data_IF_782507645548
#
_entry.id   IF_782507645548
#
_cell.length_a   1.000
_cell.length_b   1.000
_cell.length_c   1.000
_cell.angle_alpha   90.00
_cell.angle_beta   90.00
_cell.angle_gamma   90.00
#
_symmetry.space_group_name_H-M   'P 1'
#
loop_
_entity.id
_entity.type
_entity.pdbx_description
1 polymer ?
#
# COMPACT_ATOMS: atom_id res chain seq x y z
N UNK A 1 -0.39 -8.89 33.97
CA UNK A 1 -0.06 -7.82 32.57
C UNK A 1 0.96 -8.54 32.62
N UNK A 2 1.34 -9.78 31.80
CA UNK A 2 2.76 -10.17 31.78
C UNK A 2 4.00 -9.86 31.35
N UNK A 3 5.12 -10.12 31.95
CA UNK A 3 6.18 -9.52 31.56
C UNK A 3 6.80 -9.87 30.32
N UNK A 4 6.41 -10.94 29.36
CA UNK A 4 6.96 -11.42 28.22
C UNK A 4 6.17 -10.60 27.21
N UNK A 5 5.45 -9.88 27.19
CA UNK A 5 5.26 -8.66 26.24
C UNK A 5 5.81 -7.37 26.02
N UNK A 6 6.59 -7.13 25.02
CA UNK A 6 7.46 -6.61 25.52
C UNK A 6 8.98 -6.53 24.43
N UNK A 7 9.53 -7.90 24.10
CA UNK A 7 10.60 -8.57 23.84
C UNK A 7 10.71 -7.66 22.58
N UNK A 8 10.26 -7.76 21.43
CA UNK A 8 10.47 -6.81 20.24
C UNK A 8 9.88 -5.59 20.44
N UNK A 9 9.49 -4.62 21.06
CA UNK A 9 9.03 -3.64 21.63
C UNK A 9 10.42 -3.03 22.18
N UNK A 10 10.76 -3.81 23.02
CA UNK A 10 12.22 -3.23 24.16
C UNK A 10 13.69 -3.44 22.82
N UNK A 11 13.57 -4.95 22.03
CA UNK A 11 14.51 -5.00 20.64
C UNK A 11 14.41 -3.43 19.91
N UNK A 12 13.12 -2.82 19.40
CA UNK A 12 13.28 -1.70 18.62
C UNK A 12 13.56 -0.56 19.64
N UNK A 13 13.24 -0.10 20.82
CA UNK A 13 13.47 0.66 21.19
C UNK A 13 14.64 0.94 21.17
N UNK A 14 15.34 -0.29 21.91
CA UNK A 14 16.90 -0.34 22.46
C UNK A 14 17.95 -0.78 21.81
N UNK A 15 17.49 -0.85 20.15
CA UNK A 15 19.11 -1.10 18.79
C UNK A 15 18.47 -0.23 17.93
N UNK A 16 17.04 -0.60 17.66
CA UNK A 16 16.41 0.29 16.30
C UNK A 16 16.14 1.56 16.37
N UNK A 17 15.78 2.13 17.51
CA UNK A 17 15.55 3.66 17.29
C UNK A 17 16.79 4.46 17.89
N UNK A 18 17.39 3.85 18.44
CA UNK A 18 18.91 4.68 18.58
C UNK A 18 19.75 5.03 17.12
N UNK A 19 19.79 3.70 16.42
CA UNK A 19 20.23 4.03 14.94
C UNK A 19 19.15 4.75 13.70
N UNK A 20 17.95 4.36 14.54
CA UNK A 20 16.99 5.33 13.55
C UNK A 20 17.30 7.35 13.86
N UNK A 21 17.88 7.48 15.24
CA UNK A 21 17.27 8.88 15.42
C UNK A 21 18.49 9.64 15.71
N UNK A 22 20.02 8.86 15.69
CA UNK A 22 21.15 9.23 15.21
C UNK A 22 20.88 9.48 13.54
N UNK A 23 21.84 10.75 13.49
CA UNK A 23 22.36 11.16 12.26
C UNK A 23 23.48 10.00 11.60
N UNK A 24 23.34 8.79 11.52
CA UNK A 24 24.10 7.69 11.01
C UNK A 24 24.44 7.71 10.10
N UNK A 25 24.43 9.02 9.02
CA UNK A 25 25.04 8.87 7.41
C UNK A 25 23.93 8.03 6.98
N UNK A 26 23.24 7.01 7.41
CA UNK A 26 23.40 5.51 6.56
C UNK A 26 21.79 5.97 6.22
N UNK A 27 21.70 6.25 4.43
CA UNK A 27 20.44 6.30 3.74
C UNK A 27 19.09 5.57 4.25
N UNK A 28 18.12 6.34 4.22
CA UNK A 28 16.86 5.85 4.77
C UNK A 28 15.87 4.85 3.66
N UNK A 29 16.04 5.08 2.77
CA UNK A 29 15.87 4.27 1.75
C UNK A 29 16.75 2.88 1.69
N UNK A 30 17.99 2.73 1.89
CA UNK A 30 18.72 1.45 2.11
C UNK A 30 18.31 0.53 3.42
N UNK A 31 17.78 1.33 4.36
CA UNK A 31 17.37 0.66 5.77
C UNK A 31 15.94 -0.03 5.60
N UNK A 32 15.18 0.91 4.81
CA UNK A 32 14.30 0.20 4.66
C UNK A 32 14.08 -0.93 3.57
N UNK A 33 14.72 -0.99 2.86
CA UNK A 33 14.54 -1.83 1.31
C UNK A 33 15.65 -2.88 2.25
N UNK A 34 16.62 -3.10 3.28
CA UNK A 34 17.08 -3.84 4.27
C UNK A 34 16.18 -4.74 4.68
N UNK A 35 15.60 -4.12 5.48
CA UNK A 35 14.06 -4.49 6.29
C UNK A 35 12.83 -5.55 5.12
N UNK A 36 12.75 -4.73 4.10
CA UNK A 36 11.92 -5.51 3.10
C UNK A 36 12.24 -6.62 3.20
N UNK A 37 13.89 -6.55 2.78
CA UNK A 37 14.13 -8.11 2.36
C UNK A 37 14.22 -8.91 3.19
N UNK A 38 14.18 -8.68 3.81
CA UNK A 38 14.10 -9.81 5.58
C UNK A 38 12.69 -10.27 5.51
N UNK A 39 11.50 -9.33 5.81
CA UNK A 39 10.57 -9.72 5.12
C UNK A 39 10.13 -10.05 3.90
N UNK A 40 10.92 -9.78 3.25
CA UNK A 40 10.55 -11.02 1.78
C UNK A 40 10.92 -12.19 2.33
N UNK A 41 11.89 -12.47 2.60
CA UNK A 41 12.63 -13.96 3.03
C UNK A 41 11.41 -14.84 4.00
N UNK A 42 11.28 -14.02 5.07
CA UNK A 42 10.05 -14.14 6.06
C UNK A 42 8.68 -14.47 5.00
N UNK A 43 8.52 -13.96 4.75
CA UNK A 43 6.85 -14.41 3.13
C UNK A 43 6.90 -15.63 2.79
N UNK A 44 8.28 -15.49 2.06
CA UNK A 44 8.29 -16.81 0.94
C UNK A 44 8.66 -18.25 1.39
N UNK A 45 9.09 -17.80 3.20
CA UNK A 45 9.36 -18.97 4.06
C UNK A 45 8.17 -19.24 5.17
N UNK A 46 7.24 -18.67 4.90
CA UNK A 46 6.08 -18.51 5.92
C UNK A 46 5.61 -19.52 6.77
N UNK A 47 6.11 -21.49 5.75
CA UNK A 47 5.72 -22.24 6.29
C UNK A 47 6.89 -23.00 6.98
N UNK A 48 8.29 -22.50 7.10
CA UNK A 48 8.78 -23.13 7.68
C UNK A 48 8.93 -22.76 8.99
N UNK A 49 9.13 -24.05 10.20
CA UNK A 49 8.90 -24.05 11.21
C UNK A 49 9.42 -23.01 11.77
N UNK A 50 10.78 -22.34 12.15
CA UNK A 50 11.42 -21.23 12.73
C UNK A 50 10.61 -20.05 12.55
N UNK A 51 10.69 -19.84 10.89
CA UNK A 51 10.02 -18.24 10.44
C UNK A 51 8.63 -18.54 11.24
N UNK A 52 7.74 -19.14 11.05
CA UNK A 52 6.31 -19.87 11.64
C UNK A 52 6.33 -19.77 13.27
N UNK A 53 7.48 -19.92 13.59
CA UNK A 53 7.68 -19.86 15.13
C UNK A 53 7.70 -18.29 15.58
N UNK A 54 8.74 -17.66 14.93
CA UNK A 54 8.96 -16.40 15.01
C UNK A 54 7.88 -15.24 15.07
N UNK A 55 7.35 -15.61 13.11
CA UNK A 55 5.99 -14.78 13.20
C UNK A 55 4.71 -15.04 14.21
N UNK A 56 4.81 -16.46 14.84
CA UNK A 56 3.60 -16.58 15.85
C UNK A 56 3.71 -15.59 16.87
N UNK A 57 5.39 -15.63 17.65
CA UNK A 57 5.62 -14.35 18.61
C UNK A 57 5.19 -12.73 18.21
N UNK A 58 5.65 -12.70 16.90
CA UNK A 58 5.01 -11.53 16.69
C UNK A 58 3.92 -11.10 16.94
N UNK A 59 3.23 -11.99 16.17
CA UNK A 59 1.96 -11.92 15.93
C UNK A 59 1.02 -11.83 17.28
N UNK A 60 1.50 -12.94 18.72
CA UNK A 60 0.99 -12.57 19.85
C UNK A 60 1.31 -11.18 20.50
N UNK A 61 2.65 -10.25 19.92
CA UNK A 61 2.75 -9.68 20.97
C UNK A 61 2.28 -8.33 20.26
N UNK A 62 1.82 -8.16 18.89
CA UNK A 62 1.14 -6.57 18.22
C UNK A 62 -0.07 -7.02 17.82
N UNK A 63 -0.88 -8.36 17.16
CA UNK A 63 -2.05 -8.13 17.07
C UNK A 63 -2.95 -8.23 18.33
N UNK A 64 -4.30 -7.50 18.36
CA UNK A 64 -4.95 -6.92 19.06
C UNK A 64 -6.78 -7.63 18.20
N UNK A 65 -7.20 -8.29 19.13
CA UNK A 65 -8.50 -9.06 18.60
C UNK A 65 -9.20 -8.74 19.50
N UNK A 66 -10.48 -7.72 18.86
CA UNK A 66 -11.15 -7.46 19.60
C UNK A 66 -12.47 -6.46 18.25
N UNK A 67 -13.74 -7.50 18.53
CA UNK A 67 -14.76 -7.36 18.07
C UNK A 67 -15.06 -5.84 17.51
N UNK A 68 -15.16 -4.97 18.51
CA UNK A 68 -15.34 -3.54 18.33
C UNK A 68 -14.35 -2.88 17.42
N UNK A 69 -12.94 -3.21 17.46
CA UNK A 69 -12.20 -2.87 16.14
C UNK A 69 -12.38 -3.58 14.29
N UNK A 70 -13.23 -3.72 14.41
CA UNK A 70 -13.85 -4.59 13.17
C UNK A 70 -15.17 -4.12 12.52
N UNK A 71 -14.65 -3.49 10.99
CA UNK A 71 -15.70 -2.38 10.45
C UNK A 71 -15.33 -3.34 9.02
N UNK A 72 -16.77 -3.39 8.64
CA UNK A 72 -17.45 -3.21 7.24
C UNK A 72 -17.51 -2.46 6.13
N UNK A 73 -16.85 -2.12 5.23
CA UNK A 73 -16.84 -0.88 4.28
C UNK A 73 -16.78 -1.92 3.05
N UNK A 74 -17.71 -1.46 2.01
CA UNK A 74 -17.91 -2.05 0.87
C UNK A 74 -17.95 -3.28 0.32
N UNK A 75 -18.60 -4.17 1.49
CA UNK A 75 -18.51 -5.37 1.80
C UNK A 75 -17.24 -6.25 1.90
N UNK A 76 -16.29 -5.49 2.38
CA UNK A 76 -14.95 -5.46 2.78
C UNK A 76 -15.02 -5.93 4.39
N UNK A 77 -14.73 -6.81 5.15
CA UNK A 77 -14.44 -7.18 6.81
C UNK A 77 -12.63 -6.74 7.01
N UNK A 78 -12.70 -5.44 7.43
CA UNK A 78 -11.58 -5.29 8.19
C UNK A 78 -12.01 -5.64 9.87
N UNK A 79 -10.12 -6.32 9.88
CA UNK A 79 -10.29 -7.28 11.22
C UNK A 79 -9.99 -6.02 12.42
N UNK A 80 -9.26 -4.84 12.02
CA UNK A 80 -8.86 -3.54 12.86
C UNK A 80 -8.67 -2.80 12.25
N UNK A 81 -8.65 -0.90 12.29
CA UNK A 81 -8.84 0.27 11.19
C UNK A 81 -7.07 0.20 11.72
N UNK A 82 -6.22 -0.15 11.50
CA UNK A 82 -5.25 -0.28 11.24
C UNK A 82 -4.24 -0.98 10.30
N UNK A 83 -3.95 -0.41 9.25
CA UNK A 83 -3.30 -0.58 8.22
C UNK A 83 -1.66 -0.46 7.07
N UNK A 84 -1.35 -1.39 6.64
CA UNK A 84 -0.28 -0.69 6.17
C UNK A 84 -0.38 -0.23 4.93
N UNK A 85 -0.02 1.19 4.65
CA UNK A 85 0.12 2.31 3.87
C UNK A 85 0.74 1.57 2.78
N UNK A 86 0.05 1.94 1.34
CA UNK A 86 1.31 2.16 0.06
C UNK A 86 2.25 3.45 0.45
N UNK A 87 3.15 2.49 -0.29
CA UNK A 87 4.67 3.47 -0.22
C UNK A 87 5.69 2.37 0.78
N UNK A 88 5.42 1.34 1.81
CA UNK A 88 6.41 0.73 2.14
C UNK A 88 6.93 -0.29 1.21
N UNK A 89 5.36 -1.53 1.15
CA UNK A 89 5.72 -2.21 0.06
C UNK A 89 5.50 -2.31 -1.18
N UNK A 90 6.14 -1.64 -2.27
CA UNK A 90 5.64 -1.16 -3.44
C UNK A 90 5.11 -2.58 -4.34
N UNK A 91 6.39 -3.36 -4.09
CA UNK A 91 6.37 -4.70 -5.43
C UNK A 91 5.45 -5.83 -4.40
N UNK A 92 5.09 -5.96 -3.01
CA UNK A 92 4.05 -6.74 -2.74
C UNK A 92 5.52 -7.88 -2.06
N UNK A 93 6.15 -7.13 -1.60
CA UNK A 93 7.36 -8.56 -1.24
C UNK A 93 7.11 -9.52 0.02
N UNK A 94 6.68 -8.20 0.51
CA UNK A 94 5.77 -8.74 1.88
C UNK A 94 4.66 -9.44 2.00
N UNK A 95 3.85 -9.35 0.90
CA UNK A 95 2.22 -9.31 1.84
C UNK A 95 1.35 -10.66 2.59
N UNK A 96 2.31 -11.81 2.90
CA UNK A 96 1.89 -12.70 3.91
C UNK A 96 2.50 -12.27 5.21
N UNK A 97 3.62 -11.45 5.99
CA UNK A 97 4.10 -10.92 6.92
C UNK A 97 2.72 -10.22 7.56
N UNK A 98 2.43 -9.09 6.77
CA UNK A 98 1.33 -7.73 7.04
C UNK A 98 0.69 -8.03 8.25
N UNK A 99 -0.17 -9.18 8.34
CA UNK A 99 -1.07 -9.82 9.39
C UNK A 99 -0.52 -9.42 10.88
N UNK A 100 0.92 -10.92 10.86
CA UNK A 100 1.26 -11.18 12.00
C UNK A 100 2.26 -9.74 12.78
N UNK A 101 2.33 -8.58 11.75
CA UNK A 101 2.85 -7.42 12.70
C UNK A 101 1.35 -6.58 13.38
N UNK A 102 0.24 -7.18 13.10
CA UNK A 102 -1.03 -6.82 13.82
C UNK A 102 -2.11 -6.04 12.87
N UNK A 103 -1.44 -5.53 11.62
CA UNK A 103 -2.02 -4.41 10.62
C UNK A 103 -3.56 -5.54 10.24
N UNK A 104 -4.91 -5.03 10.33
CA UNK A 104 -5.64 -5.13 9.68
C UNK A 104 -6.01 -5.38 8.31
N UNK A 105 -5.15 -4.52 7.31
CA UNK A 105 -5.40 -4.83 6.34
C UNK A 105 -4.07 -4.32 5.56
N UNK A 106 -3.29 -4.76 4.64
CA UNK A 106 -1.87 -4.19 3.83
C UNK A 106 -2.09 -3.22 2.27
N UNK A 107 -1.77 -2.12 2.11
CA UNK A 107 -1.97 -1.73 0.81
C UNK A 107 -0.78 -1.40 0.36
N UNK A 108 -0.79 -2.28 -0.76
CA UNK A 108 0.41 -2.64 -1.55
C UNK A 108 0.48 -1.69 -2.87
N UNK A 109 2.46 -1.24 -2.99
CA UNK A 109 2.31 -0.31 -4.30
C UNK A 109 2.67 1.03 -3.99
N UNK A 110 2.87 2.09 -4.26
CA UNK A 110 1.97 2.16 -5.35
C UNK A 110 2.52 1.47 -6.84
N UNK A 111 1.80 0.76 -7.39
CA UNK A 111 2.27 0.11 -8.76
C UNK A 111 2.22 0.67 -9.74
N UNK A 112 2.71 0.83 -11.25
CA UNK A 112 2.27 1.36 -12.29
C UNK A 112 2.91 0.01 -13.41
N UNK A 113 2.03 0.11 -14.46
CA UNK A 113 2.07 -0.89 -15.88
C UNK A 113 3.37 -0.92 -15.83
N UNK A 114 4.06 0.26 -16.06
CA UNK A 114 5.91 -0.64 -16.27
C UNK A 114 6.84 -0.14 -14.86
N UNK A 115 7.52 -1.11 -15.04
CA UNK A 115 8.93 -0.75 -14.14
C UNK A 115 9.15 0.83 -13.48
N UNK A 116 9.86 1.33 -12.72
CA UNK A 116 10.36 2.62 -13.27
C UNK A 116 11.09 2.66 -11.65
N UNK A 117 12.35 3.58 -11.86
CA UNK A 117 13.46 3.62 -10.86
C UNK A 117 12.95 4.76 -10.23
N UNK A 118 12.08 5.47 -10.27
CA UNK A 118 11.56 7.17 -9.84
C UNK A 118 12.69 8.07 -9.38
N UNK A 119 12.40 9.00 -8.74
CA UNK A 119 13.28 9.91 -8.70
C UNK A 119 14.78 9.59 -8.46
N UNK A 120 15.53 10.77 -9.00
CA UNK A 120 17.22 10.00 -8.51
C UNK A 120 17.25 10.25 -6.62
N UNK A 121 18.21 9.59 -6.78
CA UNK A 121 19.26 9.05 -4.78
C UNK A 121 19.49 10.75 -4.59
N UNK A 122 19.51 11.48 -3.29
CA UNK A 122 18.95 10.70 -2.36
C UNK A 122 17.58 11.12 -2.42
N UNK A 123 16.08 10.48 -2.25
CA UNK A 123 15.16 10.82 -2.13
C UNK A 123 14.29 10.59 -0.75
N UNK A 124 14.52 9.81 -0.02
CA UNK A 124 13.60 9.75 1.17
C UNK A 124 14.63 10.29 2.33
N UNK A 125 14.43 11.38 3.54
CA UNK A 125 14.92 11.72 4.49
C UNK A 125 13.65 11.76 5.57
N UNK A 126 14.94 11.96 6.62
CA UNK A 126 14.11 11.47 7.91
C UNK A 126 14.63 12.84 9.00
N UNK A 127 13.40 13.40 9.56
CA UNK A 127 13.65 14.88 10.09
C UNK A 127 13.38 14.29 11.75
N UNK A 128 14.57 13.60 12.17
CA UNK A 128 14.05 12.83 13.54
C UNK A 128 13.93 13.38 14.73
N UNK A 129 13.98 14.93 14.54
CA UNK A 129 13.63 16.75 15.64
C UNK A 129 12.21 16.64 15.57
N UNK A 130 12.10 17.02 14.23
CA UNK A 130 10.17 16.75 13.95
C UNK A 130 9.33 16.06 13.76
N UNK A 131 10.09 14.69 14.25
CA UNK A 131 9.73 13.27 13.84
C UNK A 131 8.94 12.73 12.59
N UNK A 132 9.53 13.46 11.47
CA UNK A 132 8.54 13.28 10.44
C UNK A 132 9.62 12.68 9.39
N UNK A 133 9.05 12.68 8.30
CA UNK A 133 10.11 11.56 6.92
C UNK A 133 9.75 12.81 5.94
N UNK A 134 10.45 13.19 4.96
CA UNK A 134 10.77 13.91 3.91
C UNK A 134 10.67 13.08 2.47
N UNK A 135 9.93 13.23 1.47
CA UNK A 135 10.16 12.00 0.53
C UNK A 135 9.96 12.57 -1.03
N UNK A 136 10.50 12.09 -1.79
CA UNK A 136 9.93 12.28 -3.61
C UNK A 136 10.51 11.22 -4.51
N UNK A 137 10.15 9.79 -3.58
CA UNK A 137 10.33 8.59 -4.35
C UNK A 137 10.01 8.61 -5.78
N UNK A 138 8.59 9.19 -6.69
CA UNK A 138 8.10 9.21 -7.97
C UNK A 138 7.56 7.56 -8.13
N UNK A 139 7.27 7.12 -7.00
CA UNK A 139 6.39 5.97 -7.65
C UNK A 139 7.56 4.91 -8.58
N UNK A 140 9.01 4.96 -7.71
CA UNK A 140 9.85 3.63 -7.81
C UNK A 140 8.94 2.19 -7.45
N UNK A 141 9.25 1.20 -8.11
CA UNK A 141 8.18 0.03 -8.39
C UNK A 141 8.57 -1.00 -9.51
N UNK A 142 8.82 -1.91 -9.52
CA UNK A 142 9.08 -2.80 -10.26
C UNK A 142 8.31 -3.37 -11.55
N UNK A 143 6.76 -2.67 -11.69
CA UNK A 143 5.91 -2.90 -12.82
C UNK A 143 4.55 -4.13 -11.80
N UNK A 144 3.58 -3.79 -12.66
CA UNK A 144 2.58 -4.66 -12.38
C UNK A 144 2.80 -6.33 -12.54
N UNK A 145 3.75 -6.78 -13.59
CA UNK A 145 3.95 -8.32 -13.76
C UNK A 145 4.98 -8.45 -12.74
N UNK A 146 5.71 -8.04 -12.33
CA UNK A 146 6.83 -8.14 -10.97
C UNK A 146 5.77 -8.69 -9.54
N UNK A 147 5.12 -7.74 -9.41
CA UNK A 147 4.14 -7.61 -8.55
C UNK A 147 3.55 -9.26 -8.29
N UNK A 148 2.59 -9.12 -9.64
CA UNK A 148 2.24 -10.73 -9.82
C UNK A 148 2.99 -11.46 -9.51
N UNK A 149 4.40 -11.96 -10.29
CA UNK A 149 5.56 -12.85 -9.49
C UNK A 149 5.63 -13.13 -8.28
N UNK A 150 5.91 -11.72 -7.46
CA UNK A 150 6.17 -11.87 -6.15
C UNK A 150 4.96 -12.43 -5.34
N UNK A 151 3.48 -12.22 -5.57
CA UNK A 151 2.56 -12.78 -5.05
C UNK A 151 2.43 -14.28 -5.56
N UNK A 152 2.71 -14.98 -6.50
CA UNK A 152 3.14 -16.60 -7.16
C UNK A 152 3.94 -17.03 -6.02
N UNK A 153 5.48 -16.38 -6.33
CA UNK A 153 6.36 -17.15 -5.20
C UNK A 153 6.48 -16.90 -4.03
N UNK A 154 5.15 -16.27 -3.36
CA UNK A 154 4.95 -16.38 -1.43
C UNK A 154 3.50 -17.49 -1.66
N UNK A 155 3.28 -18.02 -2.85
CA UNK A 155 1.62 -19.05 -2.63
C UNK A 155 0.47 -17.70 -2.43
N UNK A 156 0.83 -16.80 -2.67
CA UNK A 156 -0.73 -15.69 -2.37
C UNK A 156 -1.17 -15.92 -3.84
N UNK A 157 -2.92 -16.83 -3.43
CA UNK A 157 -3.85 -17.57 -4.27
C UNK A 157 -4.60 -16.40 -4.76
N UNK A 158 -5.59 -16.40 -5.60
CA UNK A 158 -6.16 -15.70 -6.12
C UNK A 158 -7.39 -15.61 -5.43
N UNK A 159 -8.25 -14.39 -4.88
CA UNK A 159 -9.31 -14.04 -4.14
C UNK A 159 -10.32 -15.22 -3.80
N UNK A 160 -10.55 -16.31 -4.70
CA UNK A 160 -11.08 -17.08 -4.37
C UNK A 160 -10.88 -18.04 -3.18
N UNK A 161 -9.67 -18.03 -2.40
CA UNK A 161 -9.14 -18.58 -1.21
C UNK A 161 -8.64 -17.32 -0.43
N UNK A 162 -9.23 -17.83 0.99
CA UNK A 162 -9.35 -17.33 2.05
C UNK A 162 -7.88 -16.74 2.73
N UNK A 163 -7.73 -15.57 2.40
CA UNK A 163 -6.58 -15.28 2.85
C UNK A 163 -6.99 -14.65 4.06
N UNK A 164 -5.75 -14.51 5.04
CA UNK A 164 -5.90 -14.13 6.15
C UNK A 164 -5.41 -12.55 6.79
N UNK A 165 -4.95 -11.77 5.73
CA UNK A 165 -5.38 -10.41 5.31
C UNK A 165 -6.23 -9.87 4.45
N UNK A 166 -6.86 -8.68 4.18
CA UNK A 166 -6.97 -8.07 3.46
C UNK A 166 -6.14 -7.00 2.62
N UNK A 167 -6.21 -7.57 1.56
CA UNK A 167 -4.66 -6.92 0.89
C UNK A 167 -5.37 -6.03 -0.44
N UNK A 168 -5.36 -4.45 -0.16
CA UNK A 168 -5.42 -3.44 -0.83
C UNK A 168 -4.52 -3.42 -2.48
N UNK A 169 -4.68 -2.95 -3.23
CA UNK A 169 -3.31 -2.75 -4.16
C UNK A 169 -3.04 -1.38 -4.45
N UNK A 170 -2.75 -0.59 -4.86
CA UNK A 170 -2.50 0.88 -5.12
C UNK A 170 -1.99 1.49 -6.36
N UNK A 171 -2.55 1.98 -7.69
CA UNK A 171 -2.17 1.79 -8.73
C UNK A 171 -1.88 3.46 -9.32
N UNK A 172 -0.91 3.42 -9.78
CA UNK A 172 -0.81 4.90 -10.14
C UNK A 172 -0.21 4.78 -11.47
N UNK A 173 -0.26 5.67 -12.81
CA UNK A 173 0.07 6.19 -13.84
C UNK A 173 1.57 5.97 -14.02
N UNK A 174 2.12 5.26 -14.73
CA UNK A 174 3.91 5.60 -15.34
C UNK A 174 3.77 6.33 -15.57
N UNK A 175 5.40 6.78 -15.16
CA UNK A 175 5.86 8.30 -15.56
C UNK A 175 6.15 8.56 -17.21
N UNK A 176 6.52 7.67 -18.14
CA UNK A 176 6.42 7.56 -19.45
C UNK A 176 5.24 7.34 -20.12
N UNK A 177 4.48 7.18 -19.79
CA UNK A 177 2.57 6.93 -20.25
C UNK A 177 2.51 8.28 -19.47
N UNK A 178 2.11 9.19 -21.77
CA UNK A 178 1.15 10.36 -21.65
C UNK A 178 0.13 10.41 -20.33
N UNK A 179 -0.50 11.58 -19.95
CA UNK A 179 -2.23 11.76 -19.70
C UNK A 179 -2.85 11.61 -20.38
N UNK A 180 -2.66 11.45 -21.95
CA UNK A 180 -3.81 11.27 -22.65
C UNK A 180 -3.87 9.31 -22.91
N UNK A 181 -3.12 8.89 -22.22
CA UNK A 181 -2.86 7.03 -22.25
C UNK A 181 -2.98 6.73 -21.01
N UNK A 182 -3.68 7.45 -19.74
CA UNK A 182 -3.37 7.55 -18.64
C UNK A 182 -4.10 6.16 -18.20
N UNK A 183 -5.33 5.69 -19.06
CA UNK A 183 -6.45 5.34 -18.81
C UNK A 183 -6.04 3.99 -19.31
N UNK A 184 -5.65 3.61 -20.54
CA UNK A 184 -4.62 2.46 -20.79
C UNK A 184 -3.52 1.81 -19.54
N UNK A 185 -2.71 2.74 -19.48
CA UNK A 185 -2.16 2.13 -18.22
C UNK A 185 -2.42 1.81 -16.64
N UNK A 186 -3.28 2.32 -16.76
CA UNK A 186 -4.08 1.90 -15.35
C UNK A 186 -4.98 0.72 -15.71
N UNK A 187 -5.51 0.62 -16.79
CA UNK A 187 -6.34 -0.66 -16.60
C UNK A 187 -5.55 -1.97 -17.10
N UNK A 188 -4.56 -1.88 -17.62
CA UNK A 188 -3.45 -2.87 -18.39
C UNK A 188 -2.89 -3.43 -16.39
N UNK A 189 -2.64 -2.53 -15.46
CA UNK A 189 -1.70 -3.14 -14.41
C UNK A 189 -3.54 -3.57 -13.74
N UNK A 190 -4.58 -3.06 -13.59
CA UNK A 190 -5.72 -3.68 -12.79
C UNK A 190 -5.93 -4.95 -13.34
N UNK A 191 -5.58 -5.21 -14.86
CA UNK A 191 -6.78 -6.41 -15.46
C UNK A 191 -5.40 -7.63 -14.43
N UNK A 192 -4.20 -7.39 -14.60
CA UNK A 192 -3.42 -8.12 -14.36
C UNK A 192 -3.58 -8.31 -12.62
N UNK A 193 -4.00 -7.96 -11.62
CA UNK A 193 -3.78 -7.75 -10.24
C UNK A 193 -5.05 -7.39 -9.50
N UNK A 194 -6.07 -7.67 -10.34
CA UNK A 194 -7.51 -7.74 -10.18
C UNK A 194 -7.81 -9.07 -8.97
N UNK A 195 -7.27 -10.12 -10.01
CA UNK A 195 -7.58 -11.18 -9.42
C UNK A 195 -6.76 -11.26 -7.79
N UNK A 196 -6.06 -10.50 -7.45
CA UNK A 196 -5.11 -10.52 -5.90
C UNK A 196 -5.36 -9.91 -4.93
N UNK A 197 -6.70 -8.53 -5.29
CA UNK A 197 -7.05 -7.72 -4.24
C UNK A 197 -7.80 -7.75 -3.73
N UNK A 198 -8.36 -7.39 -2.73
CA UNK A 198 -9.67 -7.22 -1.90
C UNK A 198 -10.42 -6.08 -2.40
N UNK A 199 -9.50 -5.01 -2.67
CA UNK A 199 -9.62 -3.82 -2.94
C UNK A 199 -8.68 -2.50 -3.72
N UNK A 200 -8.93 -1.73 -4.92
CA UNK A 200 -8.19 -1.15 -5.68
C UNK A 200 -8.62 0.16 -5.27
N UNK A 201 -7.27 1.02 -4.84
CA UNK A 201 -7.44 1.88 -4.99
C UNK A 201 -6.35 2.57 -5.77
N UNK A 202 -6.96 3.70 -6.53
CA UNK A 202 -6.46 4.60 -7.79
C UNK A 202 -6.00 5.81 -7.08
N UNK A 203 -4.67 6.07 -7.65
CA UNK A 203 -4.10 6.88 -6.93
C UNK A 203 -3.70 7.81 -7.79
N UNK A 204 -4.30 9.24 -7.81
CA UNK A 204 -4.31 10.71 -8.44
C UNK A 204 -3.62 11.84 -7.71
N UNK A 205 -3.11 11.25 -6.72
CA UNK A 205 -2.61 12.40 -5.50
C UNK A 205 -1.19 12.75 -5.21
N UNK A 206 -0.14 11.91 -6.21
CA UNK A 206 1.46 12.17 -6.15
C UNK A 206 1.54 13.45 -6.81
N UNK A 207 2.35 14.50 -5.87
CA UNK A 207 2.80 15.57 -6.95
C UNK A 207 4.68 15.51 -7.52
N UNK A 208 4.70 14.09 -7.28
CA UNK A 208 6.24 13.09 -7.15
C UNK A 208 5.85 12.65 -8.77
N UNK A 209 5.12 12.46 -9.85
CA UNK A 209 4.90 12.12 -11.15
C UNK A 209 4.10 13.32 -11.60
N UNK A 210 4.67 13.94 -12.79
CA UNK A 210 4.28 14.78 -13.93
C UNK A 210 2.76 14.72 -13.93
N UNK A 211 1.85 15.78 -14.32
CA UNK A 211 0.37 15.48 -15.04
C UNK A 211 -0.46 14.90 -14.03
N UNK A 212 0.21 14.00 -13.12
CA UNK A 212 -0.45 12.76 -12.34
C UNK A 212 -2.14 13.55 -11.52
N UNK A 213 -1.85 14.56 -11.13
CA UNK A 213 -2.65 15.60 -10.34
C UNK A 213 -4.12 15.97 -11.37
N UNK A 214 -3.66 16.44 -12.53
CA UNK A 214 -4.58 16.47 -13.35
C UNK A 214 -5.80 15.71 -13.61
N UNK A 215 -5.63 14.20 -12.96
CA UNK A 215 -6.63 13.30 -12.77
C UNK A 215 -7.40 13.60 -11.93
N UNK A 216 -7.44 14.19 -11.47
CA UNK A 216 -8.55 14.98 -10.24
C UNK A 216 -9.48 15.79 -10.65
N UNK A 217 -9.53 16.58 -11.82
CA UNK A 217 -10.20 17.03 -12.64
C UNK A 217 -11.74 15.69 -13.04
N UNK A 218 -12.79 16.58 -12.37
CA UNK A 218 -13.67 15.50 -12.29
C UNK A 218 -14.22 15.00 -13.81
N UNK A 219 -14.16 15.80 -14.76
CA UNK A 219 -14.10 15.03 -15.20
C UNK A 219 -13.93 13.60 -16.36
N UNK A 220 -12.32 13.85 -16.06
CA UNK A 220 -11.06 12.97 -16.27
C UNK A 220 -11.08 12.09 -15.21
N UNK A 221 -11.75 12.38 -14.28
CA UNK A 221 -11.65 11.26 -13.02
C UNK A 221 -12.98 10.44 -13.40
N UNK A 222 -13.81 10.93 -13.71
CA UNK A 222 -15.28 9.97 -13.71
C UNK A 222 -15.70 9.09 -14.82
N UNK A 223 -14.56 9.38 -16.16
CA UNK A 223 -13.95 8.33 -17.44
C UNK A 223 -13.16 7.37 -16.97
N UNK A 224 -12.00 7.97 -16.26
CA UNK A 224 -10.86 7.01 -15.82
C UNK A 224 -11.91 5.64 -14.73
N UNK A 225 -12.50 6.20 -13.50
CA UNK A 225 -13.79 5.42 -13.15
C UNK A 225 -14.56 4.39 -13.79
N UNK A 226 -15.13 5.05 -14.40
CA UNK A 226 -16.15 4.19 -15.40
C UNK A 226 -15.88 2.77 -16.27
N UNK A 227 -14.25 3.14 -16.74
CA UNK A 227 -13.88 1.89 -17.52
C UNK A 227 -13.05 1.40 -16.29
N UNK A 228 -12.85 1.53 -15.45
CA UNK A 228 -12.08 1.14 -14.44
C UNK A 228 -13.14 0.17 -13.83
N UNK A 229 -14.23 0.58 -13.60
CA UNK A 229 -15.77 -0.17 -13.02
C UNK A 229 -16.41 -1.68 -14.19
N UNK A 230 -15.81 -0.74 -15.97
CA UNK A 230 -16.28 -1.93 -16.71
C UNK A 230 -15.47 -3.32 -16.52
N UNK A 231 -14.45 -3.28 -15.83
CA UNK A 231 -13.59 -4.46 -15.75
C UNK A 231 -14.28 -5.73 -15.31
N UNK A 232 -14.22 -6.91 -15.75
CA UNK A 232 -14.54 -7.93 -15.16
C UNK A 232 -13.98 -8.34 -13.73
N UNK A 233 -15.21 -8.60 -12.84
CA UNK A 233 -14.43 -8.94 -11.01
C UNK A 233 -13.89 -7.77 -11.32
N UNK A 234 -14.24 -6.26 -11.49
CA UNK A 234 -13.68 -5.55 -10.54
C UNK A 234 -14.41 -5.17 -8.77
N UNK A 235 -12.98 -5.06 -8.09
CA UNK A 235 -13.24 -5.00 -6.80
C UNK A 235 -13.94 -3.38 -5.88
N UNK A 236 -14.27 -3.55 -5.37
CA UNK A 236 -14.39 -1.87 -4.62
C UNK A 236 -13.11 -0.92 -4.60
N UNK A 237 -13.81 0.14 -5.52
CA UNK A 237 -12.95 1.20 -5.45
C UNK A 237 -12.11 1.89 -4.43
N UNK A 238 -11.16 2.41 -4.05
CA UNK A 238 -11.13 3.74 -3.63
C UNK A 238 -9.99 4.75 -3.93
N UNK A 239 -10.33 6.10 -4.13
CA UNK A 239 -10.29 7.20 -5.04
C UNK A 239 -8.88 8.41 -3.82
N UNK A 240 -7.49 7.43 -4.17
CA UNK A 240 -6.93 8.28 -3.14
C UNK A 240 -6.60 9.94 -4.22
N UNK A 241 -6.88 10.97 -3.26
CA UNK A 241 -6.44 11.87 -3.63
C UNK A 241 -5.68 13.18 -2.73
N UNK A 242 -5.01 14.15 -3.08
CA UNK A 242 -4.44 15.01 -2.52
C UNK A 242 -5.02 15.74 -1.33
N UNK A 243 -4.04 16.06 -0.30
CA UNK A 243 -4.47 16.45 1.08
C UNK A 243 -5.00 18.44 0.86
N UNK A 244 -4.10 19.05 0.01
CA UNK A 244 -4.26 19.97 -0.61
C UNK A 244 -4.68 20.67 -1.29
N UNK A 245 -6.35 19.80 -1.56
CA UNK A 245 -7.10 20.33 -2.31
C UNK A 245 -8.38 21.15 -1.71
N UNK A 246 -8.62 22.44 -2.54
CA UNK A 246 -9.87 23.16 -1.84
C UNK A 246 -11.16 21.88 -1.84
N UNK A 247 -11.63 22.77 -0.82
CA UNK A 247 -13.14 22.04 0.05
C UNK A 247 -14.05 22.13 -1.35
N UNK A 248 -14.39 22.87 -2.40
CA UNK A 248 -14.73 22.91 -3.47
C UNK A 248 -14.57 21.32 -4.29
N UNK A 249 -12.99 21.58 -4.51
CA UNK A 249 -12.69 20.60 -5.32
C UNK A 249 -13.01 19.20 -5.10
N UNK A 250 -13.00 18.75 -3.81
CA UNK A 250 -13.45 17.96 -2.84
C UNK A 250 -14.66 17.41 -3.01
N UNK A 251 -15.08 18.83 -2.71
CA UNK A 251 -16.89 18.43 -3.09
C UNK A 251 -17.37 18.05 -4.07
N UNK A 252 -16.64 18.50 -5.32
CA UNK A 252 -17.02 18.08 -7.34
C UNK A 252 -16.78 16.85 -7.07
N UNK A 253 -15.52 15.96 -6.60
CA UNK A 253 -15.51 15.26 -6.58
C UNK A 253 -16.56 14.06 -6.19
N UNK A 254 -16.51 14.47 -4.67
CA UNK A 254 -17.58 13.28 -3.77
C UNK A 254 -18.81 13.67 -4.78
N UNK A 255 -19.52 14.71 -5.50
CA UNK A 255 -20.82 14.47 -6.27
C UNK A 255 -20.74 13.67 -7.33
N UNK A 256 -19.73 13.34 -7.67
CA UNK A 256 -19.29 12.47 -8.96
C UNK A 256 -19.90 10.46 -8.38
N UNK A 257 -19.51 10.55 -7.17
CA UNK A 257 -19.48 8.99 -6.51
C UNK A 257 -20.62 9.17 -5.64
N UNK A 258 -21.61 9.66 -5.01
CA UNK A 258 -22.73 10.18 -4.60
C UNK A 258 -24.06 9.42 -5.52
N UNK A 259 -23.95 9.83 -6.84
CA UNK A 259 -24.43 9.06 -7.98
C UNK A 259 -23.97 7.54 -8.04
N UNK A 260 -23.59 6.97 -7.75
CA UNK A 260 -22.78 5.70 -8.06
C UNK A 260 -22.13 4.98 -6.41
N UNK A 261 -22.93 4.40 -6.35
CA UNK A 261 -23.03 3.61 -4.95
C UNK A 261 -22.17 2.70 -4.37
N UNK A 262 -20.98 2.64 -4.87
CA UNK A 262 -19.36 1.69 -5.51
C UNK A 262 -18.57 2.28 -4.86
N UNK A 263 -18.06 3.44 -4.65
CA UNK A 263 -16.61 3.75 -4.78
C UNK A 263 -16.76 4.86 -3.37
N UNK A 264 -15.39 4.82 -3.18
CA UNK A 264 -15.09 5.58 -1.43
C UNK A 264 -13.86 6.48 -2.27
N UNK A 265 -13.76 7.79 -1.07
CA UNK A 265 -12.20 8.41 -1.03
C UNK A 265 -11.44 8.10 0.50
N UNK A 266 -10.08 8.03 -0.02
CA UNK A 266 -8.85 8.13 0.76
C UNK A 266 -8.32 9.55 0.43
N UNK A 267 -8.11 9.91 1.76
CA UNK A 267 -7.59 11.60 1.74
C UNK A 267 -6.09 11.22 1.85
N UNK A 268 -5.46 11.24 1.44
CA UNK A 268 -3.67 11.18 1.59
C UNK A 268 -3.50 12.28 2.88
N UNK A 269 -3.15 11.89 4.26
CA UNK A 269 -3.01 12.60 4.92
C UNK A 269 -1.58 12.94 4.97
#
# INVERSE_FOLDING_TARGET
>A
MNEQKGVFKNLYKNLITPVLKRDSGIDAEYLTNLSLSLLSFSSRKYNWPIVSSILKKINEEFSIVDKRLTQSICGINFCNPIGLAAGFDKNGNAANVWKDFGFGFAELGTVTKFAQNGNPKPRLFRLAEEEAALNRMGFNNNGAENLVKNFVEQGIELKKNRRNICLGINFGKSKITDLSQAKDDYLTSLKLLIPYCDYAAINVSSPNTEGLRKLQDPILLKELIKEIKNLPSCPPLFVKIAPDLRFKDIEDICQLFLLDHSSFFLVNI
#
